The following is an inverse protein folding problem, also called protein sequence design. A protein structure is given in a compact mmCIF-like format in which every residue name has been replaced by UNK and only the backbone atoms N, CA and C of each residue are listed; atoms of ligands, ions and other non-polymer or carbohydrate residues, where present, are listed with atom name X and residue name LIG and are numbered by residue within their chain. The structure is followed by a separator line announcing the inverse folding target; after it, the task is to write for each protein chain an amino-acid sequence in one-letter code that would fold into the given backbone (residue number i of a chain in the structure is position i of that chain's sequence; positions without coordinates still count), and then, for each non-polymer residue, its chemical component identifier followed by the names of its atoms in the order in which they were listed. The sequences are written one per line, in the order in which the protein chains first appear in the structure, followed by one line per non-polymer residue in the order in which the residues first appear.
data_IF_332367269885
#
_entry.id   IF_332367269885
#
_cell.length_a   1.000
_cell.length_b   1.000
_cell.length_c   1.000
_cell.angle_alpha   90.00
_cell.angle_beta   90.00
_cell.angle_gamma   90.00
#
_symmetry.space_group_name_H-M   'P 1'
#
loop_
_entity.id
_entity.type
_entity.pdbx_description
1 polymer ?
#
# COMPACT_ATOMS: atom_id res chain seq x y z
N UNK A 1 -8.57 14.58 -19.47
CA UNK A 1 -7.79 13.54 -18.55
C UNK A 1 -7.38 14.10 -17.28
N UNK A 2 -7.60 12.94 -16.07
CA UNK A 2 -7.61 13.29 -15.07
C UNK A 2 -6.39 14.48 -14.49
N UNK A 3 -6.89 15.18 -13.49
CA UNK A 3 -5.82 16.11 -13.16
C UNK A 3 -5.18 15.80 -11.71
N UNK A 4 -4.26 14.99 -11.89
CA UNK A 4 -3.37 15.27 -10.14
C UNK A 4 -3.57 15.80 -9.01
N UNK A 5 -3.57 15.96 -7.79
CA UNK A 5 -3.52 17.30 -7.10
C UNK A 5 -2.54 17.81 -6.99
N UNK A 6 -1.81 19.20 -6.73
CA UNK A 6 -0.38 19.49 -6.33
C UNK A 6 -0.59 19.22 -4.97
N UNK A 7 0.99 18.43 -4.69
CA UNK A 7 1.34 18.05 -3.46
C UNK A 7 3.17 18.61 -3.25
N UNK A 8 3.16 18.95 -1.92
CA UNK A 8 4.37 19.47 -1.49
C UNK A 8 5.33 18.74 -0.94
N UNK A 9 4.28 17.37 -0.20
CA UNK A 9 5.19 16.46 -0.02
C UNK A 9 5.52 15.28 0.01
N UNK A 10 4.40 14.95 -1.92
CA UNK A 10 5.11 14.07 -2.43
C UNK A 10 5.21 14.26 -3.84
N UNK A 11 6.07 13.81 -4.51
CA UNK A 11 6.27 13.95 -6.20
C UNK A 11 5.53 12.62 -7.31
N UNK A 12 5.08 13.18 -7.82
CA UNK A 12 3.82 12.12 -8.45
C UNK A 12 4.12 12.13 -9.95
N UNK A 13 4.32 10.91 -10.71
CA UNK A 13 4.40 10.62 -12.26
C UNK A 13 3.72 9.14 -12.63
N UNK A 14 2.86 9.98 -13.49
CA UNK A 14 1.83 9.19 -14.44
C UNK A 14 2.55 8.37 -15.53
N UNK A 15 2.78 7.21 -15.63
CA UNK A 15 3.45 6.41 -16.82
C UNK A 15 3.22 5.13 -17.25
N UNK A 16 2.48 5.14 -18.25
CA UNK A 16 2.22 3.84 -19.03
C UNK A 16 1.06 2.87 -18.02
N UNK A 17 -0.11 3.49 -17.14
CA UNK A 17 -1.31 3.18 -16.22
C UNK A 17 -0.24 2.71 -15.22
N UNK A 18 0.83 3.37 -14.42
CA UNK A 18 1.29 3.17 -13.54
C UNK A 18 1.49 4.67 -12.83
N UNK A 19 1.05 5.01 -11.52
CA UNK A 19 0.94 6.13 -10.87
C UNK A 19 2.27 6.17 -10.23
N UNK A 20 3.65 6.57 -9.84
CA UNK A 20 4.50 6.18 -9.30
C UNK A 20 4.53 7.58 -8.14
N UNK A 21 4.29 7.31 -7.13
CA UNK A 21 3.45 8.35 -5.73
C UNK A 21 5.06 8.08 -4.97
N UNK A 22 6.09 9.44 -4.93
CA UNK A 22 7.10 9.47 -4.18
C UNK A 22 6.96 10.28 -2.87
N UNK A 23 7.13 9.70 -1.47
CA UNK A 23 7.49 10.47 -0.38
C UNK A 23 8.32 10.99 -0.66
N UNK A 24 8.06 13.04 -0.26
CA UNK A 24 9.27 13.57 -0.81
C UNK A 24 9.62 14.62 0.67
N UNK A 25 9.87 14.14 1.63
CA UNK A 25 10.81 14.84 2.77
C UNK A 25 11.94 14.24 3.15
N UNK A 26 12.58 14.31 2.28
CA UNK A 26 13.72 13.27 2.77
C UNK A 26 14.96 13.79 4.22
N UNK A 27 14.90 15.62 4.03
CA UNK A 27 15.08 15.80 5.82
C UNK A 27 14.55 15.49 6.72
N UNK A 28 13.89 14.49 6.86
CA UNK A 28 13.27 14.00 7.97
C UNK A 28 13.10 12.92 7.61
N UNK A 29 13.83 11.97 6.85
CA UNK A 29 13.67 10.58 6.59
C UNK A 29 12.04 10.14 5.83
N UNK A 30 11.37 11.12 5.36
CA UNK A 30 9.66 11.19 5.26
C UNK A 30 9.00 10.37 6.41
N UNK A 31 8.87 11.33 7.33
CA UNK A 31 8.36 11.04 8.28
C UNK A 31 6.76 11.93 8.22
N UNK A 32 5.36 11.31 8.44
CA UNK A 32 4.32 11.36 8.02
C UNK A 32 3.95 12.43 8.91
N UNK A 33 3.90 13.57 7.93
CA UNK A 33 3.07 14.96 8.37
C UNK A 33 1.75 15.11 8.07
N UNK A 34 0.96 15.42 9.19
CA UNK A 34 -0.79 15.22 8.59
C UNK A 34 -0.85 16.03 6.99
N UNK A 35 -0.33 16.91 6.57
CA UNK A 35 -0.05 17.21 5.47
C UNK A 35 0.06 16.13 3.98
N UNK A 36 1.00 15.22 4.57
CA UNK A 36 1.99 14.08 3.91
C UNK A 36 0.44 13.33 3.54
N UNK A 37 -0.48 13.14 5.02
CA UNK A 37 -1.50 12.23 5.07
C UNK A 37 -2.69 12.47 3.91
N UNK A 38 -2.73 14.17 4.48
CA UNK A 38 -3.73 14.25 3.35
C UNK A 38 -3.44 14.48 1.52
N UNK A 39 -2.59 14.67 1.63
CA UNK A 39 -2.07 14.53 0.11
C UNK A 39 -1.66 12.93 -0.67
N UNK A 40 -1.79 12.54 0.52
CA UNK A 40 -1.61 10.98 0.23
C UNK A 40 -3.24 10.41 -0.16
N UNK A 41 -4.21 10.79 0.96
CA UNK A 41 -5.49 10.48 0.52
C UNK A 41 -6.33 11.47 -1.02
N UNK A 42 -5.84 12.67 -1.00
CA UNK A 42 -6.26 13.53 -2.06
C UNK A 42 -5.92 12.41 -3.69
N UNK A 43 -4.64 12.24 -3.47
CA UNK A 43 -4.13 11.22 -4.95
C UNK A 43 -5.04 10.25 -4.83
N UNK A 44 -5.18 9.03 -3.81
CA UNK A 44 -5.98 7.73 -3.84
C UNK A 44 -6.90 8.39 -4.22
N UNK A 45 -7.93 9.19 -3.79
CA UNK A 45 -9.25 10.01 -4.39
C UNK A 45 -9.15 9.91 -6.24
N UNK A 46 -8.26 10.62 -6.42
CA UNK A 46 -8.29 11.19 -7.61
C UNK A 46 -8.50 10.16 -8.77
N UNK A 47 -7.48 8.88 -8.23
CA UNK A 47 -7.30 7.88 -9.17
C UNK A 47 -8.12 6.81 -9.04
N UNK A 48 -8.69 6.71 -8.25
CA UNK A 48 -9.97 5.67 -7.49
C UNK A 48 -11.22 5.02 -8.42
N UNK A 49 -11.15 6.01 -9.28
CA UNK A 49 -12.15 5.76 -10.48
C UNK A 49 -11.84 5.81 -11.89
N UNK A 50 -10.68 6.33 -12.06
CA UNK A 50 -9.48 6.11 -13.58
C UNK A 50 -9.57 4.68 -14.01
N UNK A 51 -9.86 4.00 -14.81
CA UNK A 51 -9.38 2.84 -15.59
C UNK A 51 -8.21 3.13 -16.02
N UNK A 52 -7.62 3.78 -16.36
CA UNK A 52 -6.16 4.63 -16.98
C UNK A 52 -5.27 3.80 -16.11
N UNK A 53 -5.86 4.09 -14.91
CA UNK A 53 -4.37 3.80 -13.40
C UNK A 53 -5.02 2.43 -13.01
N UNK A 54 -3.90 1.70 -13.45
CA UNK A 54 -3.42 -0.21 -12.82
C UNK A 54 -2.86 -0.25 -11.90
N UNK A 55 -1.65 0.41 -11.31
CA UNK A 55 -0.94 0.24 -10.08
C UNK A 55 -0.86 1.62 -9.76
N UNK A 56 -0.35 1.35 -8.49
CA UNK A 56 -0.10 2.86 -7.56
C UNK A 56 1.47 2.11 -6.57
N UNK A 57 2.68 2.95 -7.18
CA UNK A 57 3.85 2.50 -7.14
C UNK A 57 4.39 3.62 -5.57
N UNK A 58 4.43 3.61 -4.63
CA UNK A 58 4.67 4.18 -3.41
C UNK A 58 6.24 3.94 -3.00
N UNK A 59 7.28 4.99 -3.14
CA UNK A 59 8.44 4.99 -2.49
C UNK A 59 8.78 6.49 -1.71
N UNK A 60 9.69 6.51 -1.34
CA UNK A 60 10.86 7.30 -0.39
C UNK A 60 11.70 7.61 -1.09
N UNK A 61 12.12 9.59 -1.37
CA UNK A 61 12.68 9.56 -2.00
C UNK A 61 14.14 9.68 -0.83
N UNK A 62 15.11 10.23 -0.97
CA UNK A 62 16.37 10.40 -0.19
C UNK A 62 16.90 9.00 0.59
N UNK A 63 16.55 7.29 -0.52
CA UNK A 63 16.73 6.88 0.28
C UNK A 63 16.27 5.84 1.59
N UNK A 64 15.11 6.24 2.11
CA UNK A 64 14.20 6.16 3.20
C UNK A 64 12.31 6.09 2.96
N UNK A 65 11.74 5.18 3.31
CA UNK A 65 10.88 4.88 2.78
C UNK A 65 9.80 5.86 3.60
N UNK A 66 9.96 5.59 5.10
CA UNK A 66 8.99 6.47 5.70
C UNK A 66 9.67 6.12 7.65
N UNK A 67 10.26 7.29 7.58
CA UNK A 67 10.74 7.03 9.57
C UNK A 67 9.86 6.98 10.73
N UNK A 68 8.25 7.22 10.03
CA UNK A 68 7.39 7.04 11.61
C UNK A 68 6.67 8.39 11.41
N UNK A 69 5.54 8.09 12.38
CA UNK A 69 5.02 9.69 12.33
C UNK A 69 5.59 11.14 12.30
N UNK A 70 5.33 12.39 12.14
CA UNK A 70 6.11 13.40 12.16
C UNK A 70 6.20 14.17 13.88
N UNK A 71 7.19 13.77 14.69
CA UNK A 71 7.26 14.54 15.79
C UNK A 71 6.94 15.68 15.91
N UNK A 72 6.84 16.99 15.00
CA UNK A 72 6.58 18.30 14.64
C UNK A 72 4.72 18.64 14.89
N UNK A 73 4.23 17.41 14.11
CA UNK A 73 2.48 17.31 14.24
C UNK A 73 2.46 17.22 15.32
N UNK A 74 2.97 15.49 16.29
CA UNK A 74 2.93 15.06 17.39
C UNK A 74 3.07 16.10 18.90
N UNK A 75 4.00 16.97 18.72
CA UNK A 75 4.34 18.46 19.53
C UNK A 75 3.01 19.26 18.65
N UNK A 76 2.75 19.85 17.95
CA UNK A 76 1.35 20.65 17.94
C UNK A 76 0.41 20.23 18.37
N UNK A 77 -0.47 18.99 17.95
CA UNK A 77 -1.34 18.08 18.37
C UNK A 77 -1.46 18.04 20.04
N UNK A 78 0.01 18.30 21.11
CA UNK A 78 -0.32 17.88 22.53
C UNK A 78 -0.61 19.41 23.11
N UNK A 79 0.09 20.40 22.11
CA UNK A 79 -0.57 21.52 22.50
C UNK A 79 -2.07 22.19 22.62
N UNK A 80 -2.84 21.17 21.37
CA UNK A 80 -4.05 21.69 21.61
C UNK A 80 -5.05 20.31 21.70
N UNK A 81 -4.46 19.37 22.74
CA UNK A 81 -5.20 18.67 23.39
C UNK A 81 -5.61 17.16 23.07
N UNK A 82 -5.96 16.40 23.64
CA UNK A 82 -6.61 14.86 23.53
C UNK A 82 -7.46 14.92 22.27
N UNK A 83 -8.28 15.60 22.08
CA UNK A 83 -9.03 15.12 20.50
C UNK A 83 -8.36 16.00 19.15
N UNK A 84 -6.96 16.89 19.40
CA UNK A 84 -6.50 17.06 18.44
C UNK A 84 -5.33 15.73 18.19
N UNK A 85 -4.84 15.23 19.02
CA UNK A 85 -4.07 13.98 19.09
C UNK A 85 -5.15 12.54 18.34
N UNK A 86 -6.62 12.42 19.28
CA UNK A 86 -7.31 11.87 18.30
C UNK A 86 -7.45 11.59 17.08
N UNK A 87 -7.99 13.19 16.64
CA UNK A 87 -8.44 13.45 14.98
C UNK A 87 -6.83 13.63 14.15
N UNK A 88 -5.98 13.56 14.70
CA UNK A 88 -4.58 13.61 13.87
C UNK A 88 -4.51 12.24 13.25
N UNK A 89 -4.39 10.88 14.71
CA UNK A 89 -4.32 9.84 14.56
C UNK A 89 -5.05 8.99 13.73
N UNK A 90 -6.66 9.02 13.51
CA UNK A 90 -7.73 8.99 12.97
C UNK A 90 -7.32 9.48 11.32
N UNK A 91 -7.16 10.27 11.14
CA UNK A 91 -6.66 10.56 9.72
C UNK A 91 -5.63 9.67 9.31
N UNK A 92 -4.70 9.94 9.77
CA UNK A 92 -4.04 8.43 9.27
C UNK A 92 -4.16 6.91 9.01
N UNK A 93 -5.08 6.66 10.42
CA UNK A 93 -5.51 5.41 10.02
C UNK A 93 -6.51 5.39 8.94
N UNK A 94 -7.56 6.42 8.68
CA UNK A 94 -8.75 6.97 7.50
C UNK A 94 -7.67 6.47 6.19
N UNK A 95 -6.53 6.80 6.05
CA UNK A 95 -5.62 7.15 4.59
C UNK A 95 -5.10 5.64 4.62
N UNK A 96 -4.74 4.74 5.34
CA UNK A 96 -4.38 3.41 5.64
C UNK A 96 -5.56 2.54 5.13
N UNK A 97 -6.58 2.84 5.87
CA UNK A 97 -7.55 1.59 5.30
C UNK A 97 -8.20 2.27 3.77
N UNK A 98 -8.09 3.66 3.28
CA UNK A 98 -8.36 3.63 1.87
C UNK A 98 -7.35 3.51 1.16
N UNK A 99 -6.03 3.82 1.39
CA UNK A 99 -5.11 2.96 0.53
C UNK A 99 -4.88 1.36 0.73
N UNK A 100 -5.39 0.72 1.43
CA UNK A 100 -5.75 -0.50 1.21
C UNK A 100 -6.77 -1.24 0.63
N UNK A 101 -8.30 -0.15 0.82
CA UNK A 101 -9.03 -0.32 -0.45
C UNK A 101 -9.28 0.28 -1.67
N UNK A 102 -7.84 0.82 -1.88
CA UNK A 102 -7.91 1.60 -3.16
C UNK A 102 -7.94 0.70 -4.16
N UNK A 103 -8.68 0.86 -5.69
CA UNK A 103 -8.99 -0.19 -6.67
C UNK A 103 -7.89 -1.17 -7.72
N UNK A 104 -6.65 0.16 -7.60
CA UNK A 104 -5.35 -0.03 -8.23
C UNK A 104 -4.99 -1.30 -7.18
N UNK A 105 -3.94 -2.18 -8.03
CA UNK A 105 -3.14 -2.73 -7.76
C UNK A 105 -1.63 -2.06 -6.79
N UNK A 106 -1.55 -1.52 -5.24
CA UNK A 106 -0.53 -0.51 -4.47
C UNK A 106 0.46 -1.42 -4.04
N UNK A 107 1.74 -0.90 -4.63
CA UNK A 107 2.74 -1.73 -4.96
C UNK A 107 3.79 -0.66 -3.87
N UNK A 108 4.48 -0.95 -2.57
CA UNK A 108 5.66 -0.51 -1.84
C UNK A 108 7.17 -1.27 -2.21
N UNK A 109 7.83 -0.21 -2.29
CA UNK A 109 8.96 -0.27 -2.65
C UNK A 109 9.84 0.43 -1.16
N UNK A 110 10.16 -0.44 -0.46
CA UNK A 110 10.87 0.19 0.87
C UNK A 110 12.15 0.04 0.88
N UNK A 111 12.96 0.97 1.23
CA UNK A 111 14.03 1.17 1.23
C UNK A 111 14.44 2.16 2.82
N UNK A 112 15.82 1.68 3.08
CA UNK A 112 16.23 2.37 4.46
C UNK A 112 15.38 2.34 5.54
N UNK A 113 14.99 3.45 6.33
CA UNK A 113 13.92 3.35 7.15
C UNK A 113 12.63 3.29 6.89
N UNK A 114 11.76 1.63 7.63
CA UNK A 114 10.14 1.87 7.33
C UNK A 114 9.55 1.18 8.94
N UNK A 115 9.55 2.70 9.48
CA UNK A 115 9.16 2.79 10.95
C UNK A 115 8.10 2.92 11.12
N UNK A 116 7.00 2.47 11.88
CA UNK A 116 5.52 3.29 12.33
C UNK A 116 4.93 3.20 11.92
N UNK A 117 4.37 4.45 11.06
CA UNK A 117 3.32 4.98 9.73
C UNK A 117 4.14 4.40 8.75
N UNK A 118 5.15 4.43 8.45
CA UNK A 118 6.14 3.56 7.25
C UNK A 118 5.54 2.23 7.31
N UNK A 119 5.84 1.95 8.74
CA UNK A 119 5.38 -0.08 8.45
C UNK A 119 3.89 -0.26 8.40
N UNK A 120 3.63 0.72 8.49
CA UNK A 120 1.79 0.54 8.39
C UNK A 120 1.48 1.04 6.87
N UNK A 121 1.92 1.88 6.16
CA UNK A 121 2.24 2.10 4.91
C UNK A 121 2.24 0.36 3.80
N UNK A 122 3.29 -0.31 4.33
CA UNK A 122 3.96 -1.66 3.91
C UNK A 122 2.87 -2.71 4.56
N UNK A 123 2.24 -2.64 5.15
CA UNK A 123 1.20 -3.52 5.54
C UNK A 123 -0.01 -3.57 4.42
N UNK A 124 -0.62 -2.27 4.37
CA UNK A 124 -1.55 -2.32 3.59
C UNK A 124 -1.55 -2.34 2.15
N UNK A 125 0.01 -2.40 1.77
CA UNK A 125 0.44 -2.54 0.40
C UNK A 125 -0.10 -4.18 -0.26
N UNK A 126 -0.54 -4.61 -1.39
CA UNK A 126 -0.92 -6.11 -2.19
C UNK A 126 0.56 -6.40 -2.48
N UNK A 127 1.49 -5.62 -2.47
CA UNK A 127 2.83 -6.09 -3.47
C UNK A 127 4.31 -4.97 -2.28
N UNK A 128 4.61 -5.63 -1.34
CA UNK A 128 5.95 -5.43 -0.99
C UNK A 128 7.50 -5.49 -1.57
N UNK A 129 8.05 -4.60 -1.89
CA UNK A 129 9.73 -5.30 -2.48
C UNK A 129 10.33 -4.17 -1.29
N UNK A 130 11.39 -4.98 -0.37
CA UNK A 130 12.32 -4.28 0.27
C UNK A 130 13.78 -4.76 -0.20
N UNK A 131 14.27 -3.47 0.10
CA UNK A 131 15.85 -3.61 0.57
C UNK A 131 16.29 -4.48 1.68
N UNK A 132 17.31 -5.15 0.98
CA UNK A 132 17.68 -6.31 2.03
C UNK A 132 18.22 -5.95 3.40
N UNK A 133 18.89 -4.89 3.22
CA UNK A 133 19.06 -3.62 4.48
C UNK A 133 18.58 -2.37 5.26
N UNK A 134 17.21 -2.63 4.61
CA UNK A 134 15.96 -1.70 5.11
C UNK A 134 15.52 -1.98 6.11
N UNK A 135 15.66 -1.03 7.33
CA UNK A 135 15.36 -1.28 8.70
C UNK A 135 13.75 -1.11 9.29
N UNK A 136 13.35 -2.43 9.15
CA UNK A 136 11.65 -2.06 9.87
C UNK A 136 11.72 -2.18 11.65
N UNK A 137 10.49 -2.15 12.37
CA UNK A 137 10.60 -2.12 13.21
C UNK A 137 9.21 -0.96 13.73
N UNK A 138 8.62 -1.25 15.14
CA UNK A 138 7.40 -0.44 15.91
C UNK A 138 7.93 -0.02 17.31
N UNK A 139 8.38 1.38 16.90
CA UNK A 139 9.00 1.87 18.04
C UNK A 139 8.39 2.49 19.12
N UNK A 140 6.99 2.78 18.85
CA UNK A 140 5.79 3.10 19.48
C UNK A 140 6.12 2.78 21.25
N UNK A 141 6.24 1.97 21.54
CA UNK A 141 6.09 1.64 22.98
C UNK A 141 7.50 1.79 23.71
N UNK A 142 8.71 2.34 23.01
CA UNK A 142 9.60 2.72 23.49
C UNK A 142 9.25 3.97 23.98
N UNK A 143 8.43 4.46 23.54
CA UNK A 143 7.61 6.22 23.28
C UNK A 143 6.81 6.31 24.79
N UNK A 144 6.65 5.32 25.23
CA UNK A 144 4.79 5.10 26.28
C UNK A 144 4.03 5.59 25.37
N UNK A 145 4.27 4.88 23.88
CA UNK A 145 2.89 5.63 23.17
C UNK A 145 2.34 3.88 22.44
N UNK A 146 1.72 3.89 21.65
CA UNK A 146 0.80 2.61 20.76
C UNK A 146 1.03 2.74 19.67
N UNK A 147 0.93 2.05 18.86
CA UNK A 147 0.72 1.63 17.49
C UNK A 147 -0.68 1.65 16.81
N UNK A 148 -1.58 2.17 17.37
CA UNK A 148 -3.11 2.41 17.39
C UNK A 148 -3.50 1.97 16.03
N UNK A 149 -3.41 2.99 15.28
CA UNK A 149 -3.51 3.13 13.87
C UNK A 149 -3.39 1.83 12.35
N UNK A 150 -1.84 1.19 13.42
CA UNK A 150 -1.28 0.12 12.67
C UNK A 150 -1.14 -1.30 12.78
N UNK A 151 -1.54 -1.15 14.17
CA UNK A 151 -1.62 -2.71 15.05
C UNK A 151 -2.88 -3.66 13.85
N UNK A 152 -4.31 -3.32 13.73
CA UNK A 152 -4.67 -4.11 13.27
C UNK A 152 -4.44 -4.65 11.57
N UNK A 153 -3.66 -3.92 11.06
CA UNK A 153 -2.96 -3.72 9.51
C UNK A 153 -1.67 -4.76 10.03
N UNK A 154 -1.08 -4.40 10.91
CA UNK A 154 0.14 -5.76 11.38
C UNK A 154 -0.06 -7.00 11.38
N UNK A 155 -1.72 -7.13 12.16
CA UNK A 155 -2.22 -8.00 12.64
C UNK A 155 -2.31 -8.94 11.20
N UNK A 156 -3.29 -8.54 10.31
CA UNK A 156 -3.65 -9.01 9.43
C UNK A 156 -2.31 -9.43 8.84
N UNK A 157 -1.19 -8.42 8.44
CA UNK A 157 0.19 -8.85 7.58
C UNK A 157 0.81 -10.24 8.32
N UNK A 158 1.26 -9.86 9.07
CA UNK A 158 2.50 -11.03 9.75
C UNK A 158 1.61 -11.84 11.20
N UNK A 159 0.10 -12.08 10.50
CA UNK A 159 -0.34 -13.07 12.30
C UNK A 159 -0.20 -12.04 13.58
N UNK A 160 -0.87 -12.70 14.35
CA UNK A 160 -1.09 -12.47 16.05
C UNK A 160 -0.17 -12.34 16.44
N UNK A 161 0.66 -13.41 16.61
CA UNK A 161 2.10 -13.91 17.31
C UNK A 161 3.40 -13.22 16.48
N UNK A 162 3.85 -12.57 15.74
CA UNK A 162 4.57 -11.98 15.13
C UNK A 162 4.67 -10.37 15.60
N UNK A 163 3.14 -10.22 14.89
CA UNK A 163 2.75 -8.71 15.48
C UNK A 163 3.13 -8.48 17.12
N UNK A 164 2.46 -9.44 18.24
CA UNK A 164 2.53 -9.24 19.63
C UNK A 164 4.56 -9.11 19.71
N UNK A 165 5.12 -9.89 19.08
CA UNK A 165 6.32 -10.46 19.33
C UNK A 165 7.21 -8.68 19.16
N UNK A 166 7.10 -8.30 17.80
CA UNK A 166 7.58 -7.20 17.37
C UNK A 166 7.23 -6.13 18.36
N UNK A 167 5.67 -5.36 18.20
CA UNK A 167 5.08 -4.09 19.26
C UNK A 167 5.56 -4.14 20.45
N UNK A 168 5.59 -5.06 20.82
CA UNK A 168 6.05 -5.55 22.52
C UNK A 168 7.24 -5.20 23.00
N UNK A 169 8.16 -5.58 21.84
CA UNK A 169 9.77 -5.77 22.68
C UNK A 169 10.22 -4.55 21.81
N UNK A 170 9.45 -3.63 21.01
CA UNK A 170 10.06 -2.88 19.78
C UNK A 170 11.11 -3.61 19.34
N UNK A 171 11.42 -4.75 18.64
CA UNK A 171 12.43 -4.91 18.02
C UNK A 171 12.56 -4.86 16.29
N UNK A 172 13.58 -4.36 16.39
CA UNK A 172 14.21 -3.69 14.92
C UNK A 172 14.88 -5.20 14.38
N UNK A 173 15.09 -5.13 12.64
CA UNK A 173 15.05 -5.86 11.70
C UNK A 173 15.26 -5.64 10.48
N UNK A 174 15.83 -6.56 9.58
CA UNK A 174 16.19 -6.13 8.34
C UNK A 174 15.34 -6.40 7.27
N UNK A 175 15.51 -6.15 6.02
CA UNK A 175 14.02 -6.55 4.63
C UNK A 175 14.04 -7.67 4.76
N UNK A 176 15.65 -8.87 4.67
CA UNK A 176 15.53 -9.99 4.91
C UNK A 176 14.49 -10.93 5.75
N UNK A 177 14.53 -10.67 6.98
CA UNK A 177 14.03 -10.81 7.69
C UNK A 177 12.44 -10.38 7.97
N UNK A 178 11.88 -9.18 6.97
CA UNK A 178 10.71 -8.84 6.82
C UNK A 178 10.01 -10.00 5.80
N UNK A 179 10.64 -10.43 5.02
CA UNK A 179 10.46 -11.61 3.76
C UNK A 179 10.09 -13.12 4.78
N UNK A 180 10.73 -13.34 5.52
CA UNK A 180 10.46 -14.36 6.27
C UNK A 180 9.48 -14.38 6.80
N UNK A 181 9.01 -13.32 7.84
CA UNK A 181 7.82 -12.63 8.35
C UNK A 181 7.16 -12.84 7.40
N UNK A 182 6.58 -12.51 6.33
CA UNK A 182 5.69 -12.17 5.59
C UNK A 182 5.13 -11.13 5.49
N UNK A 183 6.26 -9.97 6.31
CA UNK A 183 5.61 -8.83 5.70
C UNK A 183 5.84 -7.63 4.36
N UNK A 184 6.51 -8.56 3.64
CA UNK A 184 7.27 -8.37 2.63
C UNK A 184 7.03 -9.18 1.60
N UNK A 185 7.23 -9.51 0.28
CA UNK A 185 6.68 -10.45 -0.38
C UNK A 185 8.45 -10.85 -1.07
N UNK A 186 9.47 -9.66 -1.47
CA UNK A 186 10.27 -10.04 -2.24
C UNK A 186 11.57 -8.79 -1.01
N UNK A 187 12.84 -9.57 -1.02
CA UNK A 187 13.81 -8.71 -0.30
C UNK A 187 14.87 -9.12 -1.25
N UNK A 188 15.57 -8.02 -1.58
CA UNK A 188 16.49 -7.94 -3.04
C UNK A 188 17.89 -6.45 -2.29
N UNK A 189 18.74 -7.60 -2.67
CA UNK A 189 20.31 -7.06 -2.41
C UNK A 189 20.89 -5.60 -2.83
N UNK A 190 20.42 -5.09 -3.81
CA UNK A 190 20.54 -3.65 -4.20
C UNK A 190 19.59 -3.39 -5.10
N UNK A 191 19.65 -1.46 -5.39
CA UNK A 191 18.37 -0.97 -6.31
C UNK A 191 18.23 -1.29 -7.88
N UNK A 192 19.32 -2.43 -8.21
CA UNK A 192 18.98 -2.99 -9.72
C UNK A 192 18.22 -3.88 -9.91
N UNK A 193 18.57 -4.75 -8.70
CA UNK A 193 17.67 -5.85 -7.90
C UNK A 193 15.74 -5.59 -7.79
N UNK A 194 15.89 -4.32 -6.79
CA UNK A 194 14.82 -3.85 -6.68
C UNK A 194 14.23 -3.41 -7.42
N UNK A 195 14.99 -2.59 -8.76
CA UNK A 195 14.21 -2.06 -10.02
C UNK A 195 13.43 -3.39 -11.02
N UNK A 196 14.45 -4.31 -11.19
CA UNK A 196 14.31 -5.52 -11.67
C UNK A 196 13.05 -5.94 -11.63
N UNK A 197 12.78 -6.43 -10.09
CA UNK A 197 11.74 -6.59 -9.58
C UNK A 197 10.48 -5.98 -9.68
N UNK A 198 10.94 -5.00 -9.59
CA UNK A 198 9.75 -4.13 -9.48
C UNK A 198 8.69 -4.40 -11.32
N UNK A 199 10.03 -4.02 -12.17
CA UNK A 199 9.43 -4.17 -13.58
C UNK A 199 8.81 -5.50 -14.12
N UNK A 200 9.35 -6.87 -13.17
CA UNK A 200 8.80 -7.69 -13.39
C UNK A 200 7.28 -7.93 -12.45
N UNK A 201 6.99 -7.37 -11.93
CA UNK A 201 5.55 -7.09 -10.73
C UNK A 201 4.87 -6.09 -11.70
N UNK A 202 5.17 -5.30 -12.02
CA UNK A 202 4.58 -4.51 -13.13
C UNK A 202 4.11 -4.80 -14.20
N UNK A 203 4.62 -5.97 -14.79
CA UNK A 203 4.80 -6.66 -16.29
C UNK A 203 3.85 -7.87 -16.12
N UNK A 204 3.80 -8.43 -14.49
CA UNK A 204 2.47 -9.43 -14.12
C UNK A 204 1.48 -8.49 -14.41
N UNK A 205 1.06 -7.31 -13.21
CA UNK A 205 -0.15 -6.97 -13.24
C UNK A 205 -0.56 -5.95 -14.55
N UNK A 206 0.28 -5.97 -15.35
CA UNK A 206 -0.37 -5.22 -17.13
C UNK A 206 -0.67 -6.80 -17.64
N UNK A 207 -0.53 -8.01 -17.56
CA UNK A 207 -0.76 -8.87 -17.72
C UNK A 207 -2.60 -9.25 -17.82
N UNK A 208 -2.95 -8.91 -16.79
CA UNK A 208 -4.42 -8.78 -15.56
C UNK A 208 -5.55 -8.04 -16.32
N UNK A 209 -6.69 -8.93 -16.44
CA UNK A 209 -7.48 -7.40 -16.76
C UNK A 209 -7.96 -6.61 -15.99
N UNK A 210 -7.85 -5.07 -16.01
CA UNK A 210 -7.92 -3.99 -14.71
C UNK A 210 -9.32 -4.61 -14.17
N UNK A 211 -10.95 -4.50 -14.23
CA UNK A 211 -11.83 -4.91 -13.58
C UNK A 211 -11.62 -5.77 -12.82
N UNK A 212 -10.92 -7.10 -13.60
CA UNK A 212 -11.13 -8.33 -12.98
C UNK A 212 -10.39 -7.94 -11.84
N UNK A 213 -8.62 -7.51 -12.00
CA UNK A 213 -8.42 -7.22 -11.17
C UNK A 213 -8.81 -6.27 -9.78
N UNK A 214 -9.08 -5.42 -9.57
CA UNK A 214 -10.16 -4.47 -8.76
C UNK A 214 -10.88 -5.39 -7.99
N UNK A 215 -12.12 -5.99 -9.07
CA UNK A 215 -12.89 -6.56 -8.68
C UNK A 215 -11.98 -7.75 -7.41
N UNK A 216 -11.21 -8.28 -8.21
CA UNK A 216 -10.78 -9.71 -7.14
C UNK A 216 -9.92 -8.98 -5.85
N UNK A 217 -9.48 -7.89 -5.61
CA UNK A 217 -9.09 -7.23 -4.60
C UNK A 217 -9.94 -6.92 -3.57
N UNK A 218 -11.01 -6.48 -4.19
CA UNK A 218 -12.27 -5.99 -3.31
C UNK A 218 -12.80 -7.84 -2.59
N UNK A 219 -12.70 -8.45 -3.86
CA UNK A 219 -13.33 -9.99 -3.03
C UNK A 219 -12.78 -10.60 -1.79
N UNK A 220 -10.91 -10.32 -2.31
CA UNK A 220 -10.46 -10.91 -1.47
C UNK A 220 -10.10 -10.13 0.16
N UNK A 221 -10.25 -8.71 0.09
CA UNK A 221 -10.34 -8.16 1.43
C UNK A 221 -12.01 -8.07 2.15
N UNK A 222 -12.78 -8.69 1.54
CA UNK A 222 -14.11 -9.34 1.89
C UNK A 222 -14.01 -10.60 2.65
N UNK A 223 -12.81 -11.53 2.20
CA UNK A 223 -13.11 -12.69 3.43
C UNK A 223 -13.04 -12.03 4.65
N UNK A 224 -12.30 -10.85 5.30
CA UNK A 224 -12.27 -10.59 6.37
C UNK A 224 -13.34 -9.94 7.31
N UNK A 225 -14.50 -9.78 6.62
CA UNK A 225 -15.12 -9.09 7.65
C UNK A 225 -16.55 -9.78 7.10
N UNK A 226 -16.97 -10.67 5.82
CA UNK A 226 -18.34 -11.08 5.12
C UNK A 226 -18.00 -12.64 5.97
N UNK A 227 -19.49 -12.79 5.78
CA UNK A 227 -19.97 -14.29 6.61
C UNK A 227 -19.73 -14.94 4.90
N UNK A 228 -18.99 -15.76 5.10
CA UNK A 228 -18.91 -16.98 4.09
C UNK A 228 -19.78 -17.03 2.80
N UNK A 229 -21.31 -17.91 3.46
CA UNK A 229 -22.17 -17.72 2.44
C UNK A 229 -22.80 -16.61 1.63
N UNK A 230 -22.80 -15.52 2.43
CA UNK A 230 -23.05 -14.18 1.68
C UNK A 230 -21.90 -13.82 0.82
N UNK A 231 -20.92 -14.19 0.49
CA UNK A 231 -19.63 -13.71 0.47
C UNK A 231 -19.74 -14.46 -1.21
N UNK A 232 -20.01 -15.55 -1.02
CA UNK A 232 -20.00 -16.73 -1.88
C UNK A 232 -20.88 -16.63 -3.49
N UNK A 233 -22.29 -16.15 -2.61
CA UNK A 233 -23.37 -15.57 -3.59
C UNK A 233 -23.38 -14.46 -3.72
N UNK A 234 -22.45 -12.96 -3.45
CA UNK A 234 -22.37 -12.13 -4.18
C UNK A 234 -21.52 -12.72 -5.45
N UNK A 235 -20.43 -13.24 -4.69
CA UNK A 235 -19.17 -13.77 -5.79
C UNK A 235 -19.53 -14.40 -7.18
N UNK A 236 -20.73 -15.79 -6.95
CA UNK A 236 -21.17 -15.90 -7.85
C UNK A 236 -21.77 -14.89 -9.16
N UNK A 237 -22.67 -13.76 -8.42
CA UNK A 237 -23.20 -12.85 -9.18
C UNK A 237 -22.19 -12.14 -10.15
N UNK A 238 -21.18 -11.52 -9.05
CA UNK A 238 -19.37 -10.98 -9.52
C UNK A 238 -18.78 -11.39 -11.07
N UNK A 239 -18.87 -13.16 -10.56
CA UNK A 239 -18.30 -13.93 -11.48
C UNK A 239 -19.06 -13.78 -12.82
N UNK A 240 -20.87 -14.20 -13.30
CA UNK A 240 -21.09 -13.98 -14.10
C UNK A 240 -21.19 -12.75 -14.84
N UNK A 241 -21.18 -11.65 -14.21
CA UNK A 241 -21.28 -10.16 -14.70
C UNK A 241 -19.75 -10.27 -15.44
N UNK A 242 -18.71 -10.25 -14.76
CA UNK A 242 -17.55 -10.59 -15.41
C UNK A 242 -17.56 -11.28 -16.74
N UNK A 243 -17.95 -12.74 -16.63
CA UNK A 243 -17.81 -13.46 -17.45
C UNK A 243 -18.62 -12.80 -18.69
N UNK A 244 -19.71 -12.15 -18.60
CA UNK A 244 -20.61 -11.57 -20.09
C UNK A 244 -20.28 -10.24 -20.24
N UNK A 245 -19.20 -9.70 -19.23
CA UNK A 245 -18.91 -8.22 -19.83
C UNK A 245 -17.60 -8.09 -20.62
N UNK A 246 -17.46 -6.93 -21.26
CA UNK A 246 -16.98 -6.79 -22.17
C UNK A 246 -14.74 -7.62 -21.84
N UNK A 247 -13.75 -7.48 -20.93
CA UNK A 247 -13.53 -7.57 -20.13
C UNK A 247 -13.52 -9.46 -20.05
N UNK A 248 -13.92 -10.07 -20.11
CA UNK A 248 -14.55 -11.44 -19.91
C UNK A 248 -14.53 -12.13 -21.13
N UNK A 249 -15.43 -11.72 -22.61
CA UNK A 249 -15.72 -11.56 -23.57
C UNK A 249 -14.31 -11.50 -24.23
N UNK A 250 -13.60 -10.09 -24.20
CA UNK A 250 -12.54 -10.10 -25.03
C UNK A 250 -11.51 -11.42 -24.45
N UNK A 251 -11.12 -11.45 -23.06
CA UNK A 251 -10.02 -12.38 -22.30
C UNK A 251 -10.16 -14.22 -23.06
N UNK A 252 -11.81 -13.81 -23.27
CA UNK A 252 -11.76 -15.33 -23.54
C UNK A 252 -11.47 -15.95 -25.47
N UNK A 253 -11.55 -14.62 -25.79
CA UNK A 253 -11.84 -14.84 -27.25
C UNK A 253 -10.74 -14.72 -27.71
N UNK A 254 -9.36 -13.99 -26.64
CA UNK A 254 -7.73 -13.78 -26.87
C UNK A 254 -7.47 -14.76 -27.01
N UNK A 255 -7.92 -15.87 -25.74
CA UNK A 255 -7.28 -17.05 -25.31
C UNK A 255 -7.68 -17.81 -26.14
N UNK A 256 -8.76 -18.11 -26.79
CA UNK A 256 -9.08 -19.26 -28.12
C UNK A 256 -8.44 -18.86 -29.47
N UNK A 257 -8.32 -17.51 -29.76
CA UNK A 257 -7.17 -17.16 -30.69
C UNK A 257 -5.93 -17.12 -30.58
N UNK A 258 -5.24 -17.26 -29.35
CA UNK A 258 -3.87 -17.67 -29.05
C UNK A 258 -3.23 -16.44 -29.32
N UNK A 259 -3.66 -15.21 -29.09
CA UNK A 259 -3.42 -13.77 -29.18
C UNK A 259 -3.88 -13.22 -28.06
N UNK A 260 -2.66 -12.01 -27.68
CA UNK A 260 -2.26 -11.19 -26.67
C UNK A 260 -3.84 -10.26 -26.08
N UNK A 261 -4.14 -10.04 -25.12
CA UNK A 261 -5.64 -9.76 -25.07
C UNK A 261 -5.22 -8.08 -25.30
N UNK A 262 -6.35 -7.21 -25.05
CA UNK A 262 -6.23 -5.79 -25.62
C UNK A 262 -5.79 -5.04 -24.62
N UNK A 263 -6.08 -5.23 -23.66
CA UNK A 263 -5.09 -4.63 -22.36
C UNK A 263 -3.81 -4.54 -22.19
N UNK A 264 -3.45 -5.46 -22.60
CA UNK A 264 -1.43 -6.07 -22.79
C UNK A 264 -0.89 -5.63 -23.62
N UNK A 265 -1.60 -4.28 -24.55
CA UNK A 265 -1.15 -3.44 -25.81
C UNK A 265 -0.55 -2.33 -24.72
#
# INVERSE_FOLDING_TARGET
MMSLPDCETLLLKLETGVLHITLNRPDCRNAMSLKMVHELSAVLDSVKEDPGVRALVLRGAGGHFCAGGDIKDMAGARSAGADAYRQLNRAFGAMLEQAQNCPQVLVAVVEGAVLGGGFGLACVSDIAIASDDAKFGLPETTLGIIPAQIAPFVVKRIGLTQARRLALTAARFNGSEAGRLGLVHFSETDSAAIEARLQEVLGQIRQCAPQANRQTKALLLATETEPLGTLLDSAAAQFAAAVTGAEGAEGTMAFMQKRAPSWTQ
#
